data_IF_301206887408
#
_entry.id   IF_301206887408
#
_cell.length_a   1.000
_cell.length_b   1.000
_cell.length_c   1.000
_cell.angle_alpha   90.00
_cell.angle_beta   90.00
_cell.angle_gamma   90.00
#
_symmetry.space_group_name_H-M   'P 1'
#
loop_
_entity.id
_entity.type
_entity.pdbx_description
1 polymer ?
#
# COMPACT_ATOMS: atom_id res chain seq x y z
N UNK A 1 0.68 19.48 3.59
CA UNK A 1 0.77 20.27 3.46
C UNK A 1 2.59 20.23 3.69
N UNK A 2 3.55 20.54 2.81
CA UNK A 2 4.93 20.85 3.25
C UNK A 2 5.28 22.11 3.55
N UNK A 3 6.39 22.59 4.45
CA UNK A 3 7.25 23.43 5.20
C UNK A 3 7.01 25.08 4.52
N UNK A 4 7.64 24.76 2.97
CA UNK A 4 7.26 26.26 2.51
C UNK A 4 5.49 26.59 2.24
N UNK A 5 4.34 25.43 2.69
CA UNK A 5 3.32 25.79 2.41
C UNK A 5 2.71 26.42 3.48
N UNK A 6 3.19 25.74 4.96
CA UNK A 6 3.24 26.34 6.17
C UNK A 6 3.67 27.60 6.32
N UNK A 7 4.94 27.96 5.51
CA UNK A 7 5.90 29.44 5.94
C UNK A 7 4.75 30.92 5.25
N UNK A 8 4.52 30.44 3.99
CA UNK A 8 3.59 31.23 3.28
C UNK A 8 2.11 31.30 4.18
N UNK A 9 1.60 30.36 4.25
CA UNK A 9 0.35 30.12 5.16
C UNK A 9 0.24 31.32 6.56
N UNK A 10 1.31 31.39 7.10
CA UNK A 10 1.76 31.26 8.30
C UNK A 10 2.41 33.14 7.75
N UNK A 11 2.79 33.54 6.97
CA UNK A 11 3.83 34.38 6.52
C UNK A 11 4.99 34.48 7.16
N UNK A 12 5.85 33.64 7.87
CA UNK A 12 6.80 33.47 8.53
C UNK A 12 7.91 32.54 7.83
N UNK A 13 8.93 32.90 7.93
CA UNK A 13 10.20 32.28 7.70
C UNK A 13 10.31 30.96 7.73
N UNK A 14 11.04 29.93 6.68
CA UNK A 14 11.13 28.76 6.65
C UNK A 14 11.86 27.91 7.83
N UNK A 15 12.54 28.45 8.44
CA UNK A 15 13.16 27.80 9.99
C UNK A 15 11.71 28.15 11.23
N UNK A 16 11.60 29.76 11.02
CA UNK A 16 10.30 29.74 12.01
C UNK A 16 9.17 28.57 11.63
N UNK A 17 9.06 28.43 10.82
CA UNK A 17 7.79 27.29 10.19
C UNK A 17 8.12 25.87 10.74
N UNK A 18 9.69 25.45 10.38
CA UNK A 18 10.07 24.31 10.57
C UNK A 18 9.84 23.76 12.31
N UNK A 19 10.03 25.07 13.12
CA UNK A 19 9.79 25.02 14.66
C UNK A 19 8.68 25.16 14.66
N UNK A 20 7.63 25.74 14.24
CA UNK A 20 6.16 26.10 14.27
C UNK A 20 5.52 24.21 14.23
N UNK A 21 5.85 23.72 13.09
CA UNK A 21 5.01 22.65 12.13
C UNK A 21 5.72 21.24 13.72
N UNK A 22 6.97 21.51 14.17
CA UNK A 22 7.23 20.51 15.23
C UNK A 22 6.27 20.87 16.27
N UNK A 23 6.39 22.37 16.95
CA UNK A 23 5.33 22.20 18.14
C UNK A 23 3.97 22.04 17.35
N UNK A 24 3.46 22.17 16.76
CA UNK A 24 2.13 22.08 16.61
C UNK A 24 1.42 20.15 16.26
N UNK A 25 2.48 19.48 15.92
CA UNK A 25 3.00 17.77 15.66
C UNK A 25 2.80 17.82 17.47
N UNK A 26 3.76 18.49 17.97
CA UNK A 26 3.89 18.03 19.69
C UNK A 26 2.04 18.52 20.17
N UNK A 27 1.47 19.65 19.85
CA UNK A 27 0.29 19.65 20.69
C UNK A 27 -0.59 18.82 20.00
N UNK A 28 -0.62 17.92 18.69
CA UNK A 28 -1.61 17.26 18.37
C UNK A 28 -2.35 17.77 17.42
N UNK A 29 -2.26 19.08 16.50
CA UNK A 29 -2.83 20.06 15.60
C UNK A 29 -2.57 19.14 14.68
N UNK A 30 -0.94 19.02 13.95
CA UNK A 30 -0.74 18.48 12.92
C UNK A 30 -0.02 16.97 13.23
N UNK A 31 0.04 16.44 11.99
CA UNK A 31 0.44 14.48 11.87
C UNK A 31 1.19 15.27 11.28
N UNK A 32 3.09 14.16 11.11
CA UNK A 32 3.39 13.94 10.08
C UNK A 32 3.39 12.72 9.63
N UNK A 33 3.75 13.23 7.97
CA UNK A 33 3.04 11.93 7.48
C UNK A 33 4.65 11.50 7.39
N UNK A 34 5.61 12.48 6.58
CA UNK A 34 7.01 11.50 6.71
C UNK A 34 7.87 13.27 6.79
N UNK A 35 9.47 13.31 6.85
CA UNK A 35 9.85 14.45 6.63
C UNK A 35 9.20 15.55 5.78
N UNK A 36 9.27 16.65 6.10
CA UNK A 36 8.40 18.03 5.46
C UNK A 36 7.06 17.58 4.54
N UNK A 37 6.18 16.55 5.15
CA UNK A 37 5.13 16.62 4.73
C UNK A 37 4.09 16.41 5.77
N UNK A 38 3.26 17.48 6.14
CA UNK A 38 2.49 17.19 7.22
C UNK A 38 0.77 17.48 7.01
N UNK A 39 -0.29 16.84 7.76
CA UNK A 39 -1.86 17.25 7.17
C UNK A 39 -1.99 17.56 8.40
N UNK A 40 -3.16 18.26 8.41
CA UNK A 40 -4.01 18.78 10.26
C UNK A 40 -4.73 17.72 10.81
N UNK A 41 -4.85 17.15 12.32
CA UNK A 41 -5.32 16.00 12.27
C UNK A 41 -7.05 16.25 12.28
N UNK A 42 -7.55 17.13 11.89
CA UNK A 42 -9.01 17.46 11.57
C UNK A 42 -9.10 16.61 10.22
N UNK A 43 -8.14 17.25 9.26
CA UNK A 43 -8.17 16.61 8.14
C UNK A 43 -8.02 15.05 7.82
N UNK A 44 -7.19 14.54 8.78
CA UNK A 44 -6.69 13.03 8.77
C UNK A 44 -7.79 12.20 9.23
N UNK A 45 -8.25 12.72 9.79
CA UNK A 45 -9.21 11.88 10.72
C UNK A 45 -10.76 11.84 9.52
N UNK A 46 -11.14 12.81 8.59
CA UNK A 46 -11.80 12.49 7.83
C UNK A 46 -11.39 12.02 6.35
N UNK A 47 -10.31 11.59 6.39
CA UNK A 47 -9.72 10.64 5.04
C UNK A 47 -10.30 9.78 4.60
N UNK A 48 -10.75 9.27 3.36
CA UNK A 48 -11.48 8.21 2.65
C UNK A 48 -9.69 7.74 2.40
N UNK A 49 -10.46 6.12 1.91
CA UNK A 49 -9.54 5.15 1.94
C UNK A 49 -8.64 5.52 0.47
N UNK A 50 -9.10 6.15 -0.30
CA UNK A 50 -8.41 6.58 -1.72
C UNK A 50 -7.66 7.71 -1.08
N UNK A 51 -7.72 8.63 -0.33
CA UNK A 51 -6.98 9.25 0.62
C UNK A 51 -5.66 9.02 1.15
N UNK A 52 -6.15 7.99 1.93
CA UNK A 52 -5.03 6.81 2.55
C UNK A 52 -4.21 6.35 1.39
N UNK A 53 -4.76 5.52 0.52
CA UNK A 53 -3.47 5.11 -0.51
C UNK A 53 -2.84 6.14 -1.37
N UNK A 54 -3.31 7.12 -1.20
CA UNK A 54 -2.19 8.49 -1.95
C UNK A 54 -0.76 8.62 -1.05
N UNK A 55 -1.40 8.70 0.66
CA UNK A 55 -0.58 9.01 1.91
C UNK A 55 0.06 7.26 1.91
N UNK A 56 0.23 6.51 1.01
CA UNK A 56 1.13 5.48 1.61
C UNK A 56 1.91 5.29 0.32
N UNK A 57 1.36 5.81 -0.96
CA UNK A 57 2.73 6.25 -2.02
C UNK A 57 3.32 7.23 -1.49
N UNK A 58 2.75 8.44 -1.07
CA UNK A 58 3.29 9.31 -0.80
C UNK A 58 4.79 8.40 0.62
N UNK A 59 4.28 8.34 1.33
CA UNK A 59 5.22 7.78 2.45
C UNK A 59 6.53 6.58 1.97
N UNK A 60 6.10 6.18 0.95
CA UNK A 60 7.61 5.22 0.15
C UNK A 60 7.27 5.35 -0.76
N UNK A 61 8.08 5.98 -1.82
CA UNK A 61 8.38 6.06 -3.97
C UNK A 61 9.68 5.57 -4.07
N UNK A 62 9.52 4.73 -4.87
CA UNK A 62 8.16 3.94 -5.44
C UNK A 62 7.62 2.68 -4.67
N UNK A 63 6.60 3.07 -4.91
CA UNK A 63 5.31 1.69 -4.10
C UNK A 63 3.88 1.92 -4.74
N UNK A 64 3.44 0.96 -5.02
CA UNK A 64 1.94 0.71 -5.34
C UNK A 64 1.03 0.03 -4.45
N UNK A 65 0.03 0.36 -3.82
CA UNK A 65 -1.11 -0.04 -3.35
C UNK A 65 -1.39 -1.72 -3.80
N UNK A 66 -1.16 -2.97 -2.84
CA UNK A 66 -1.41 -4.67 -3.19
C UNK A 66 -1.91 -5.08 -2.20
N UNK A 67 -1.37 -6.30 -2.36
CA UNK A 67 -2.22 -7.67 -1.51
C UNK A 67 -3.45 -7.14 -1.41
N UNK A 68 -3.96 -7.97 0.20
CA UNK A 68 -5.64 -8.16 0.49
C UNK A 68 -6.01 -6.36 0.45
N UNK A 69 -4.99 -5.48 0.76
CA UNK A 69 -5.92 -3.65 0.46
C UNK A 69 -6.31 -3.92 -0.88
N UNK A 70 -5.27 -4.37 -1.94
CA UNK A 70 -5.73 -3.88 -3.49
C UNK A 70 -7.23 -4.78 -3.75
N UNK A 71 -7.00 -6.02 -3.13
CA UNK A 71 -8.17 -6.83 -3.31
C UNK A 71 -9.21 -6.68 -2.93
N UNK A 72 -9.42 -5.76 -1.76
CA UNK A 72 -10.44 -5.66 -1.01
C UNK A 72 -11.12 -4.37 -1.70
N UNK A 73 -10.42 -3.75 -1.62
CA UNK A 73 -10.60 -2.03 -3.28
C UNK A 73 -11.64 -2.92 -4.38
N UNK A 74 -11.02 -3.51 -4.87
CA UNK A 74 -11.55 -4.03 -5.72
C UNK A 74 -12.92 -5.53 -5.87
N UNK A 75 -13.43 -5.41 -4.65
CA UNK A 75 -14.41 -6.30 -4.17
C UNK A 75 -13.90 -7.58 -4.62
N UNK A 76 -12.44 -8.62 -4.65
CA UNK A 76 -12.09 -9.81 -4.57
C UNK A 76 -12.18 -10.48 -3.54
N UNK A 77 -11.87 -9.90 -2.51
CA UNK A 77 -11.86 -10.71 -1.32
C UNK A 77 -13.07 -10.11 -0.13
N UNK A 78 -13.88 -10.96 0.68
CA UNK A 78 -14.26 -9.94 2.05
C UNK A 78 -13.90 -9.85 2.56
N UNK A 79 -12.54 -9.89 3.38
CA UNK A 79 -11.70 -9.02 4.17
C UNK A 79 -11.76 -7.67 3.73
N UNK A 80 -11.99 -6.92 5.07
CA UNK A 80 -12.04 -5.47 4.88
C UNK A 80 -11.01 -4.93 5.89
N UNK A 81 -10.24 -4.13 5.13
CA UNK A 81 -8.91 -3.61 6.17
C UNK A 81 -9.59 -1.76 6.42
N UNK A 82 -9.93 -1.45 7.25
CA UNK A 82 -9.79 -0.19 7.78
C UNK A 82 -9.27 0.48 8.30
N UNK A 83 -7.91 -0.07 8.76
CA UNK A 83 -6.67 0.73 9.59
C UNK A 83 -5.63 0.14 9.51
N UNK A 84 -5.51 -0.48 8.21
CA UNK A 84 -3.94 -1.56 7.47
C UNK A 84 -4.50 -1.63 6.41
N UNK A 85 -3.00 -0.87 5.50
CA UNK A 85 -2.99 -0.92 4.01
C UNK A 85 -1.46 -0.90 4.13
N UNK A 86 -1.85 -2.55 2.66
CA UNK A 86 -0.99 -2.84 2.57
C UNK A 86 -0.30 -2.37 1.02
N UNK A 87 1.25 -1.91 1.02
CA UNK A 87 1.51 -1.64 -0.44
C UNK A 87 3.09 -2.43 -0.72
N UNK A 88 3.60 -2.58 -2.13
CA UNK A 88 4.31 -3.62 -2.39
C UNK A 88 5.38 -2.10 -3.15
N UNK A 89 6.75 -2.24 -2.36
CA UNK A 89 8.15 -1.40 -2.97
C UNK A 89 8.90 -2.19 -3.20
N UNK A 90 9.65 -1.29 -3.78
CA UNK A 90 11.02 -1.43 -4.85
C UNK A 90 12.39 -0.81 -3.69
N UNK A 91 12.49 -0.30 -2.51
CA UNK A 91 13.10 0.29 -1.75
C UNK A 91 13.44 -0.56 -0.78
N UNK A 92 12.31 -0.90 0.19
CA UNK A 92 13.08 -1.87 1.73
C UNK A 92 11.63 -2.24 2.07
N UNK A 93 11.29 -2.94 2.91
CA UNK A 93 9.71 -3.42 3.79
C UNK A 93 10.13 -2.45 4.86
N UNK A 94 8.94 -1.92 5.25
CA UNK A 94 8.69 -1.15 6.87
C UNK A 94 7.33 -1.39 7.08
N UNK A 95 7.18 -1.06 8.32
CA UNK A 95 5.69 -0.16 8.59
C UNK A 95 6.29 0.97 9.54
N UNK A 96 5.07 1.37 9.25
CA UNK A 96 4.82 3.22 9.47
C UNK A 96 3.52 2.74 10.35
N UNK A 97 3.27 3.58 11.17
CA UNK A 97 2.21 3.96 12.24
C UNK A 97 1.78 5.57 11.98
N UNK A 98 0.93 5.63 11.48
CA UNK A 98 0.48 7.28 11.31
C UNK A 98 -1.10 7.54 12.28
N UNK A 99 -0.77 7.90 13.17
CA UNK A 99 -2.22 8.38 13.89
C UNK A 99 -2.58 6.58 14.70
N UNK A 100 -4.12 6.14 14.15
CA UNK A 100 -4.14 4.85 13.95
C UNK A 100 -4.27 3.80 12.79
N UNK A 101 -3.41 4.82 12.00
CA UNK A 101 -3.63 3.62 10.49
C UNK A 101 -2.36 3.28 10.33
N UNK A 102 -1.87 1.99 9.91
CA UNK A 102 -0.82 1.35 10.12
C UNK A 102 -0.50 1.12 8.27
N UNK A 103 0.50 1.66 8.12
CA UNK A 103 0.81 1.42 6.44
C UNK A 103 2.35 0.54 6.48
N UNK A 104 2.13 -0.75 6.07
CA UNK A 104 2.98 -1.54 5.48
C UNK A 104 3.62 -1.69 4.36
N UNK A 105 4.42 -1.74 4.06
CA UNK A 105 5.14 -1.49 2.82
C UNK A 105 6.36 -3.14 2.74
N UNK A 106 6.06 -4.11 1.63
CA UNK A 106 6.68 -5.22 1.18
C UNK A 106 7.63 -5.01 0.28
N UNK A 107 9.04 -5.10 0.41
CA UNK A 107 9.89 -5.02 -0.70
C UNK A 107 9.70 -6.53 -1.39
N UNK A 108 9.74 -6.06 -2.94
CA UNK A 108 9.63 -7.14 -3.77
C UNK A 108 11.10 -7.10 -4.54
N UNK A 109 11.16 -7.73 -6.07
CA UNK A 109 12.38 -7.68 -6.72
C UNK A 109 12.18 -6.78 -8.03
N UNK A 110 12.88 -6.51 -8.39
CA UNK A 110 12.60 -5.21 -9.53
C UNK A 110 12.02 -5.94 -10.44
N UNK A 111 12.17 -7.37 -11.10
CA UNK A 111 11.65 -7.68 -12.36
C UNK A 111 9.96 -8.35 -12.24
N UNK A 112 9.82 -8.35 -10.87
CA UNK A 112 8.45 -8.43 -10.46
C UNK A 112 7.83 -7.42 -9.98
N UNK A 113 8.14 -5.78 -10.54
CA UNK A 113 7.74 -4.49 -9.98
C UNK A 113 6.78 -4.02 -11.46
N UNK A 114 6.06 -4.32 -11.41
CA UNK A 114 5.11 -4.45 -12.65
C UNK A 114 3.55 -4.87 -12.75
N UNK A 115 2.80 -4.50 -13.51
CA UNK A 115 1.29 -4.94 -13.04
C UNK A 115 0.51 -4.15 -12.50
N UNK A 116 0.98 -2.79 -12.11
CA UNK A 116 -0.26 -1.80 -11.01
C UNK A 116 -0.29 -0.51 -12.40
N UNK A 117 -1.28 -0.17 -12.04
CA UNK A 117 -1.74 1.36 -13.05
C UNK A 117 -1.64 2.23 -12.01
N UNK A 118 -1.88 4.01 -12.15
CA UNK A 118 -2.50 4.80 -11.72
C UNK A 118 -3.96 5.26 -11.94
N UNK A 119 -4.43 4.85 -10.84
CA UNK A 119 -6.16 5.35 -10.82
C UNK A 119 -6.37 6.62 -9.71
N UNK A 120 -7.42 7.30 -10.52
CA UNK A 120 -7.11 8.74 -9.90
C UNK A 120 -5.48 9.95 -9.40
N UNK A 121 -5.48 9.16 -8.10
CA UNK A 121 -4.35 10.27 -7.90
C UNK A 121 -3.69 9.11 -6.68
N UNK A 122 -3.13 7.64 -6.90
CA UNK A 122 -2.52 6.80 -6.37
C UNK A 122 -2.28 5.62 -7.37
N UNK A 123 -1.14 4.99 -6.94
CA UNK A 123 -0.85 3.59 -8.04
C UNK A 123 -1.28 2.53 -6.95
N UNK A 124 -1.95 1.79 -7.76
CA UNK A 124 -2.65 0.22 -7.38
C UNK A 124 -2.43 -0.97 -8.53
N UNK A 125 -2.03 -1.84 -7.65
CA UNK A 125 -1.99 -3.31 -8.11
C UNK A 125 -3.04 -3.39 -9.38
N UNK A 126 -3.06 -4.08 -10.32
CA UNK A 126 -4.37 -4.84 -11.17
C UNK A 126 -4.98 -6.01 -9.98
N UNK A 127 -6.45 -5.92 -10.07
CA UNK A 127 -6.54 -7.37 -9.45
C UNK A 127 -5.43 -8.42 -9.20
N UNK A 128 -5.17 -9.39 -10.48
CA UNK A 128 -4.29 -10.34 -10.96
C UNK A 128 -3.20 -10.19 -10.11
N UNK A 129 -2.53 -9.01 -9.93
CA UNK A 129 -1.37 -8.43 -9.81
C UNK A 129 -1.27 -8.68 -8.47
N UNK A 130 -2.39 -8.15 -8.00
CA UNK A 130 -2.34 -7.62 -6.23
C UNK A 130 -2.64 -9.03 -5.40
N UNK A 131 -3.03 -10.35 -6.20
CA UNK A 131 -2.84 -11.73 -5.89
C UNK A 131 -1.39 -12.48 -6.58
N UNK A 132 -1.01 -12.10 -7.58
CA UNK A 132 0.27 -12.56 -7.81
C UNK A 132 1.02 -12.20 -6.83
N UNK A 133 1.06 -10.83 -6.23
CA UNK A 133 2.07 -11.01 -4.82
C UNK A 133 1.81 -11.29 -3.95
N UNK A 134 0.51 -11.57 -3.14
CA UNK A 134 0.02 -12.27 -1.95
C UNK A 134 0.80 -13.60 -2.24
N UNK A 135 0.66 -14.28 -3.42
CA UNK A 135 0.80 -16.11 -3.85
C UNK A 135 2.47 -15.56 -3.44
N UNK A 136 3.27 -15.02 -4.66
CA UNK A 136 4.65 -14.78 -4.40
C UNK A 136 5.40 -14.66 -2.93
N UNK A 137 4.74 -13.65 -1.98
CA UNK A 137 5.36 -13.83 -0.70
C UNK A 137 4.43 -14.57 0.00
N UNK A 138 3.69 -15.21 0.12
CA UNK A 138 3.01 -16.15 0.81
C UNK A 138 3.62 -17.97 0.53
N UNK A 139 4.15 -17.93 -0.30
CA UNK A 139 5.26 -18.81 -0.97
C UNK A 139 6.56 -18.45 -0.50
N UNK A 140 6.99 -17.62 0.22
CA UNK A 140 8.24 -16.87 0.70
C UNK A 140 8.39 -17.09 2.03
N UNK A 141 6.87 -17.47 2.58
CA UNK A 141 6.77 -17.38 3.85
C UNK A 141 6.87 -15.77 4.34
N UNK A 142 7.20 -14.86 3.98
CA UNK A 142 6.78 -13.14 3.94
C UNK A 142 5.39 -12.63 4.06
N UNK A 143 4.45 -13.10 3.85
CA UNK A 143 2.66 -12.82 4.06
C UNK A 143 2.19 -14.27 3.96
N UNK A 144 1.22 -14.14 4.71
CA UNK A 144 -0.32 -14.62 4.98
C UNK A 144 -1.38 -14.31 4.23
N UNK A 145 -1.72 -14.61 3.29
CA UNK A 145 -2.83 -14.44 2.96
C UNK A 145 -3.83 -15.79 2.83
N UNK A 146 -5.08 -15.49 3.29
CA UNK A 146 -6.35 -16.36 3.48
C UNK A 146 -7.00 -16.23 1.78
N UNK A 147 -6.68 -17.69 1.70
CA UNK A 147 -7.12 -17.44 0.35
C UNK A 147 -8.45 -18.06 0.33
N UNK A 148 -9.11 -18.71 1.28
CA UNK A 148 -10.54 -18.94 1.61
C UNK A 148 -11.29 -17.88 1.00
N UNK A 149 -10.75 -16.58 1.43
CA UNK A 149 -11.88 -15.41 1.31
C UNK A 149 -12.13 -14.78 0.15
N UNK A 150 -10.99 -15.29 -1.03
CA UNK A 150 -10.67 -14.82 -2.27
C UNK A 150 -11.80 -15.42 -2.89
N UNK A 151 -12.56 -14.57 -3.98
CA UNK A 151 -13.51 -14.69 -5.20
C UNK A 151 -12.59 -15.06 -6.18
N UNK A 152 -11.87 -15.93 -6.40
CA UNK A 152 -11.10 -16.58 -7.99
C UNK A 152 -12.03 -16.48 -8.68
N UNK A 153 -13.53 -16.52 -9.04
CA UNK A 153 -14.65 -16.29 -10.06
C UNK A 153 -13.93 -14.92 -10.81
N UNK A 154 -13.34 -13.85 -10.49
CA UNK A 154 -13.22 -12.55 -11.23
C UNK A 154 -11.71 -12.21 -11.17
N UNK A 155 -11.23 -13.38 -10.91
CA UNK A 155 -9.82 -13.01 -11.66
C UNK A 155 -9.40 -13.93 -12.92
N UNK A 156 -8.46 -13.83 -13.61
CA UNK A 156 -8.08 -14.08 -14.84
C UNK A 156 -6.66 -15.29 -14.00
N UNK A 157 -7.39 -16.04 -14.69
CA UNK A 157 -5.85 -17.25 -14.06
C UNK A 157 -4.37 -17.34 -14.89
N UNK A 158 -5.31 -16.93 -16.42
CA UNK A 158 -3.83 -16.63 -17.26
C UNK A 158 -3.20 -15.45 -16.63
N UNK A 159 -3.57 -14.15 -16.75
CA UNK A 159 -3.17 -13.17 -16.09
C UNK A 159 -2.18 -13.17 -14.51
N UNK A 160 -2.77 -13.98 -13.86
CA UNK A 160 -2.04 -14.48 -12.83
C UNK A 160 -0.62 -15.26 -13.01
N UNK A 161 -1.10 -16.06 -14.08
CA UNK A 161 0.29 -17.10 -14.22
C UNK A 161 1.46 -15.96 -14.45
N UNK A 162 1.04 -15.50 -16.16
CA UNK A 162 2.07 -14.68 -16.47
C UNK A 162 2.90 -13.17 -15.46
N UNK A 163 2.31 -13.03 -14.53
CA UNK A 163 3.12 -12.25 -13.38
C UNK A 163 3.32 -13.38 -12.77
N UNK A 164 3.25 -14.60 -12.47
CA UNK A 164 4.41 -15.39 -11.81
C UNK A 164 5.95 -16.36 -12.21
N UNK A 165 5.34 -16.20 -13.98
CA UNK A 165 6.36 -16.53 -14.80
C UNK A 165 7.88 -15.92 -14.52
N UNK A 166 8.30 -15.01 -14.10
CA UNK A 166 9.55 -14.63 -13.41
C UNK A 166 9.57 -14.88 -12.00
N UNK A 167 9.35 -15.75 -11.30
CA UNK A 167 9.08 -16.22 -10.05
C UNK A 167 9.95 -17.06 -9.93
N UNK A 168 10.53 -18.08 -8.69
CA UNK A 168 11.00 -19.30 -8.34
C UNK A 168 10.31 -20.29 -8.32
N UNK A 169 10.34 -21.32 -8.51
CA UNK A 169 9.87 -22.68 -8.40
C UNK A 169 8.76 -23.18 -7.68
N UNK A 170 9.11 -22.44 -6.55
CA UNK A 170 8.31 -22.69 -5.11
C UNK A 170 7.03 -22.21 -5.64
N UNK A 171 7.29 -20.98 -5.92
CA UNK A 171 5.58 -19.91 -5.91
C UNK A 171 5.19 -20.83 -7.16
N UNK A 172 5.53 -20.82 -8.38
CA UNK A 172 5.15 -21.60 -9.15
C UNK A 172 4.04 -23.04 -8.81
N UNK A 173 4.82 -23.82 -8.40
CA UNK A 173 4.27 -24.58 -7.46
C UNK A 173 3.08 -24.41 -6.47
N UNK A 174 3.18 -23.57 -5.79
CA UNK A 174 2.37 -23.07 -4.98
C UNK A 174 1.23 -22.60 -6.17
N UNK A 175 1.14 -21.91 -6.60
CA UNK A 175 0.33 -21.36 -7.55
C UNK A 175 -0.58 -22.36 -8.13
N UNK A 176 0.56 -23.51 -8.71
CA UNK A 176 -0.81 -24.58 -9.07
C UNK A 176 -1.41 -25.81 -7.86
N UNK A 177 -0.51 -25.62 -7.33
CA UNK A 177 -1.36 -26.17 -6.05
C UNK A 177 -2.85 -25.56 -6.01
N UNK A 178 -2.63 -24.38 -5.52
CA UNK A 178 -3.64 -23.44 -5.34
C UNK A 178 -4.87 -23.51 -6.55
N UNK A 179 -4.91 -23.36 -7.73
CA UNK A 179 -5.32 -23.73 -8.68
C UNK A 179 -6.14 -24.98 -8.55
N UNK A 180 -5.28 -25.92 -8.18
CA UNK A 180 -6.07 -27.70 -8.25
C UNK A 180 -6.89 -27.65 -6.48
N UNK A 181 -6.56 -26.75 -5.65
CA UNK A 181 -7.54 -26.41 -4.37
C UNK A 181 -8.91 -26.05 -5.08
N UNK A 182 -8.98 -24.97 -5.54
CA UNK A 182 -10.02 -24.03 -5.57
C UNK A 182 -10.80 -24.09 -6.84
N UNK A 183 -10.37 -25.65 -7.62
CA UNK A 183 -10.59 -26.00 -8.85
C UNK A 183 -10.90 -24.23 -10.10
N UNK A 184 -9.49 -23.60 -10.24
CA UNK A 184 -9.39 -22.65 -10.88
C UNK A 184 -8.56 -22.62 -11.89
#
# INVERSE_FOLDING_TARGET
>A
MNINDIAKLLSITRESAKVTATRYTRKGLLIRVKKNLYITKTKFVLLKEEELFQIANLIQTPSYISLTTALSYFEITTQQQRYFIESVALKRSKNVMINNVEFTFTKIKKELYEGFELKNTFFIAKPEKALADAIYLTSLKRYNCDFEAIDFSKINKNSVSTYLENTNKRTILFWTNLCKTYNI
#
